data_IF_536642534656
#
_entry.id   IF_536642534656
#
_cell.length_a   1.000
_cell.length_b   1.000
_cell.length_c   1.000
_cell.angle_alpha   90.00
_cell.angle_beta   90.00
_cell.angle_gamma   90.00
#
_symmetry.space_group_name_H-M   'P 1'
#
loop_
_entity.id
_entity.type
_entity.pdbx_description
1 polymer ?
#
# COMPACT_ATOMS: atom_id res chain seq x y z
N UNK A 1 -20.45 -15.00 -13.17
CA UNK A 1 -19.95 -13.37 -12.48
C UNK A 1 -19.21 -12.61 -13.50
N UNK A 2 -19.59 -11.64 -13.40
CA UNK A 2 -19.37 -10.87 -14.49
C UNK A 2 -17.99 -10.20 -14.21
N UNK A 3 -16.96 -9.75 -15.18
CA UNK A 3 -15.73 -9.34 -15.15
C UNK A 3 -15.83 -8.20 -14.55
N UNK A 4 -16.84 -7.32 -14.98
CA UNK A 4 -16.81 -5.63 -14.30
C UNK A 4 -16.87 -5.32 -13.04
N UNK A 5 -18.32 -6.21 -12.57
CA UNK A 5 -18.66 -6.38 -11.23
C UNK A 5 -16.90 -6.90 -10.35
N UNK A 6 -16.97 -7.84 -10.96
CA UNK A 6 -15.27 -8.43 -9.95
C UNK A 6 -14.47 -7.01 -9.41
N UNK A 7 -14.33 -6.47 -10.66
CA UNK A 7 -13.24 -5.48 -10.88
C UNK A 7 -13.47 -4.01 -10.30
N UNK A 8 -14.89 -3.89 -10.16
CA UNK A 8 -15.58 -2.75 -9.07
C UNK A 8 -15.18 -3.36 -7.59
N UNK A 9 -15.76 -4.43 -7.73
CA UNK A 9 -15.17 -4.76 -5.87
C UNK A 9 -13.81 -5.04 -5.26
N UNK A 10 -13.13 -5.26 -6.22
CA UNK A 10 -11.83 -5.23 -6.13
C UNK A 10 -10.96 -4.31 -6.06
N UNK A 11 -11.23 -3.21 -6.95
CA UNK A 11 -10.98 -2.09 -7.04
C UNK A 11 -11.59 -0.81 -5.51
N UNK A 12 -12.77 -1.43 -5.30
CA UNK A 12 -12.73 -0.40 -3.57
C UNK A 12 -11.93 -1.15 -2.38
N UNK A 13 -11.76 -2.58 -2.58
CA UNK A 13 -11.09 -2.99 -1.31
C UNK A 13 -9.55 -2.76 -1.39
N UNK A 14 -9.17 -2.96 -2.84
CA UNK A 14 -7.66 -2.28 -3.31
C UNK A 14 -7.43 -0.88 -2.38
N UNK A 15 -8.43 0.14 -3.05
CA UNK A 15 -8.14 1.46 -2.39
C UNK A 15 -7.85 1.40 -0.73
N UNK A 16 -9.11 0.69 -0.31
CA UNK A 16 -9.27 1.03 1.13
C UNK A 16 -8.02 0.39 1.84
N UNK A 17 -7.34 -0.79 1.14
CA UNK A 17 -6.13 -1.53 1.69
C UNK A 17 -4.87 -0.72 1.53
N UNK A 18 -4.70 0.10 0.28
CA UNK A 18 -3.50 1.44 0.28
C UNK A 18 -3.24 1.94 1.04
N UNK A 19 -4.57 2.57 1.28
CA UNK A 19 -4.89 3.85 2.45
C UNK A 19 -4.75 3.53 3.83
N UNK A 20 -5.09 2.08 4.47
CA UNK A 20 -4.75 1.36 5.50
C UNK A 20 -2.95 0.91 5.81
N UNK A 21 -2.72 0.04 4.46
CA UNK A 21 -1.32 -0.19 4.60
C UNK A 21 -0.01 0.88 4.37
N UNK A 22 -0.38 1.64 3.52
CA UNK A 22 0.36 2.79 3.90
C UNK A 22 0.78 3.81 4.94
N UNK A 23 0.02 3.64 5.94
CA UNK A 23 -0.01 4.15 7.23
C UNK A 23 0.82 3.53 8.29
N UNK A 24 0.97 1.99 7.69
CA UNK A 24 1.51 0.90 8.27
C UNK A 24 3.32 0.86 8.31
N UNK A 25 3.60 1.53 7.55
CA UNK A 25 5.29 1.61 7.92
C UNK A 25 6.16 1.05 9.19
N UNK A 26 7.25 0.56 9.06
CA UNK A 26 7.87 0.32 10.11
C UNK A 26 9.37 0.79 10.14
N UNK A 27 10.04 -0.32 9.39
CA UNK A 27 11.66 0.27 9.00
C UNK A 27 11.89 1.19 8.07
N UNK A 28 11.57 1.88 7.53
CA UNK A 28 11.55 3.08 6.82
C UNK A 28 11.63 5.06 7.90
N UNK A 29 10.96 4.24 9.33
CA UNK A 29 10.39 5.10 9.97
C UNK A 29 11.41 5.00 11.72
N UNK A 30 12.17 3.88 11.37
CA UNK A 30 12.79 3.47 12.06
C UNK A 30 14.33 4.17 12.72
N UNK A 31 14.96 4.78 13.63
CA UNK A 31 16.36 4.26 14.17
C UNK A 31 17.22 4.15 13.44
N UNK A 32 17.12 3.03 12.50
CA UNK A 32 17.75 1.83 12.19
C UNK A 32 17.90 1.86 10.90
N UNK A 33 17.33 2.71 9.91
CA UNK A 33 16.95 3.71 8.35
C UNK A 33 17.90 5.15 8.36
N UNK A 34 18.79 4.61 7.85
CA UNK A 34 20.03 5.30 7.73
C UNK A 34 20.25 6.16 5.73
N UNK A 35 18.89 5.74 5.28
CA UNK A 35 19.18 6.32 4.08
C UNK A 35 18.18 7.47 3.35
N UNK A 36 17.73 7.88 2.15
CA UNK A 36 17.11 8.89 2.19
C UNK A 36 15.59 8.33 1.16
N UNK A 37 15.13 6.84 1.11
CA UNK A 37 14.44 5.98 0.50
C UNK A 37 14.75 5.79 -1.00
N UNK A 38 15.63 5.63 -1.54
CA UNK A 38 15.97 5.33 -2.62
C UNK A 38 17.63 4.21 -2.57
N UNK A 39 17.64 3.97 -3.62
CA UNK A 39 19.30 3.41 -3.85
C UNK A 39 20.04 4.35 -4.50
N UNK A 40 20.99 4.56 -4.14
CA UNK A 40 22.38 5.69 -4.31
C UNK A 40 23.40 4.97 -4.27
#
# INVERSE_FOLDING_TARGET
>A
MDIKLLLLALTGVFTVACLFFGTQNGFYDSDDYHGNGSAH
#
